data_IF_320661171187
#
_entry.id   IF_320661171187
#
_cell.length_a   1.000
_cell.length_b   1.000
_cell.length_c   1.000
_cell.angle_alpha   90.00
_cell.angle_beta   90.00
_cell.angle_gamma   90.00
#
_symmetry.space_group_name_H-M   'P 1'
#
loop_
_entity.id
_entity.type
_entity.pdbx_description
1 polymer ?
#
# COMPACT_ATOMS: atom_id res chain seq x y z
N UNK A 1 8.78 11.10 4.87
CA UNK A 1 7.65 12.35 4.85
C UNK A 1 7.49 12.37 3.22
N UNK A 2 6.03 11.87 3.00
CA UNK A 2 5.59 11.87 1.67
C UNK A 2 3.98 11.74 1.60
N UNK A 3 3.99 11.62 0.28
CA UNK A 3 1.84 11.52 -0.04
C UNK A 3 1.97 10.64 -1.19
N UNK A 4 0.85 9.80 -1.08
CA UNK A 4 0.51 8.94 -2.26
C UNK A 4 -0.88 9.86 -2.54
N UNK A 5 -0.77 9.78 -4.04
CA UNK A 5 -1.60 10.60 -4.82
C UNK A 5 -1.88 9.46 -5.92
N UNK A 6 -3.45 9.01 -6.14
CA UNK A 6 -3.81 8.30 -7.05
C UNK A 6 -5.51 8.45 -7.53
N UNK A 7 -5.56 8.46 -8.79
CA UNK A 7 -6.88 8.27 -9.10
C UNK A 7 -8.37 7.15 -9.05
N UNK A 8 -6.99 6.02 -8.77
CA UNK A 8 -7.37 4.49 -8.00
C UNK A 8 -7.52 4.60 -6.46
N UNK A 9 -8.70 4.73 -6.22
CA UNK A 9 -8.81 4.78 -4.08
C UNK A 9 -8.00 3.25 -3.89
N UNK A 10 -8.65 2.31 -4.34
CA UNK A 10 -7.93 0.96 -4.06
C UNK A 10 -6.72 0.51 -3.85
N UNK A 11 -5.95 1.42 -5.12
CA UNK A 11 -4.34 1.16 -5.29
C UNK A 11 -3.84 1.91 -4.47
N UNK A 12 -4.39 3.59 -3.93
CA UNK A 12 -3.74 4.19 -2.89
C UNK A 12 -3.54 3.30 -1.43
N UNK A 13 -4.58 2.61 -1.20
CA UNK A 13 -4.71 1.74 0.26
C UNK A 13 -3.91 0.68 -0.26
N UNK A 14 -4.14 0.07 -1.01
CA UNK A 14 -2.76 -1.21 -1.44
C UNK A 14 -1.16 -0.51 -1.00
N UNK A 15 -1.40 0.20 -1.81
CA UNK A 15 0.37 0.95 -1.41
C UNK A 15 0.32 1.10 0.20
N UNK A 16 -0.26 1.76 0.48
CA UNK A 16 -0.20 2.46 1.89
C UNK A 16 -0.04 1.17 2.93
N UNK A 17 -1.07 0.33 2.77
CA UNK A 17 -0.74 -1.10 3.39
C UNK A 17 0.45 -1.85 3.85
N UNK A 18 0.76 -1.66 2.36
CA UNK A 18 2.24 -2.43 1.91
C UNK A 18 3.43 -1.67 2.73
N UNK A 19 3.06 -0.11 2.52
CA UNK A 19 4.29 0.53 2.65
C UNK A 19 4.17 0.53 4.71
N UNK A 20 3.12 0.65 5.35
CA UNK A 20 2.72 0.25 6.55
C UNK A 20 3.31 -1.06 7.23
N UNK A 21 3.18 -2.32 6.40
CA UNK A 21 3.35 -3.49 6.52
C UNK A 21 5.15 -3.40 6.53
N UNK A 22 5.69 -2.93 5.51
CA UNK A 22 7.12 -2.99 5.39
C UNK A 22 7.68 -2.22 6.77
N UNK A 23 7.11 -0.74 7.33
CA UNK A 23 7.53 -0.17 8.49
C UNK A 23 7.19 -0.87 9.54
N UNK A 24 6.56 -1.32 9.68
CA UNK A 24 6.18 -2.31 11.12
C UNK A 24 7.13 -3.60 10.68
N UNK A 25 7.38 -4.31 9.97
CA UNK A 25 8.84 -5.73 10.32
C UNK A 25 9.45 -4.65 10.21
N UNK A 26 10.56 -3.75 9.83
CA UNK A 26 11.40 -3.03 10.46
C UNK A 26 11.52 -2.57 11.68
N UNK A 27 10.25 -2.05 12.51
CA UNK A 27 10.28 -1.65 13.83
C UNK A 27 10.61 -2.68 14.53
N UNK A 28 9.26 -3.45 14.43
CA UNK A 28 9.06 -5.00 15.58
C UNK A 28 10.27 -6.24 15.16
N UNK A 29 10.74 -6.12 14.15
CA UNK A 29 11.55 -6.99 13.30
C UNK A 29 11.43 -8.54 13.11
N UNK A 30 10.13 -8.51 13.31
CA UNK A 30 9.43 -9.80 12.69
C UNK A 30 8.19 -9.24 11.59
N UNK A 31 7.05 -10.65 11.53
CA UNK A 31 6.06 -10.10 10.55
C UNK A 31 5.05 -9.85 11.68
N UNK A 32 4.43 -8.90 12.08
CA UNK A 32 3.36 -8.25 12.57
C UNK A 32 2.20 -7.80 11.77
N UNK A 33 0.84 -8.45 10.92
CA UNK A 33 0.15 -8.13 10.54
C UNK A 33 -0.81 -6.82 10.49
N UNK A 34 -1.26 -6.03 10.06
CA UNK A 34 -2.05 -4.75 9.72
C UNK A 34 -3.24 -5.32 9.85
N UNK A 35 -4.41 -4.77 11.30
CA UNK A 35 -5.60 -5.71 11.06
C UNK A 35 -6.68 -4.25 11.17
N UNK A 36 -7.49 -4.19 10.49
CA UNK A 36 -8.11 -5.18 9.29
C UNK A 36 -7.72 -4.36 7.96
N UNK A 37 -7.40 -4.63 6.99
CA UNK A 37 -6.93 -5.05 6.25
C UNK A 37 -7.81 -5.38 4.75
N UNK A 38 -8.43 -6.49 4.90
CA UNK A 38 -9.93 -6.85 3.98
C UNK A 38 -10.70 -5.94 3.52
N UNK A 39 -10.88 -4.66 4.03
CA UNK A 39 -11.81 -4.09 2.53
C UNK A 39 -11.05 -3.54 1.65
N UNK A 40 -9.44 -3.58 1.57
CA UNK A 40 -8.91 -3.25 0.46
C UNK A 40 -9.47 -4.33 -0.75
N UNK A 41 -9.10 -5.58 -0.40
CA UNK A 41 -8.87 -6.91 -1.57
C UNK A 41 -10.60 -6.78 -1.36
N UNK A 42 -11.73 -6.48 -0.80
CA UNK A 42 -13.29 -6.76 -0.86
C UNK A 42 -13.48 -5.50 -2.29
N UNK A 43 -13.43 -4.02 -1.62
CA UNK A 43 -13.02 -2.99 -2.78
C UNK A 43 -12.69 -3.48 -3.98
N UNK A 44 -11.68 -4.09 -4.50
CA UNK A 44 -10.98 -4.49 -5.79
C UNK A 44 -12.00 -5.63 -6.08
N UNK A 45 -12.36 -6.97 -5.59
CA UNK A 45 -12.85 -8.14 -6.01
C UNK A 45 -14.11 -8.31 -5.94
N UNK A 46 -14.98 -7.95 -4.75
CA UNK A 46 -16.44 -7.61 -4.88
C UNK A 46 -17.17 -6.45 -5.56
N UNK A 47 -16.49 -5.38 -4.97
CA UNK A 47 -17.37 -4.21 -5.70
C UNK A 47 -16.26 -3.42 -7.13
N UNK A 48 -15.28 -3.93 -7.56
CA UNK A 48 -14.46 -3.32 -8.80
C UNK A 48 -14.05 -1.97 -8.70
N UNK A 49 -13.72 -1.44 -7.05
CA UNK A 49 -13.65 -0.18 -7.81
C UNK A 49 -11.96 0.38 -7.80
N UNK A 50 -11.78 -0.42 -7.93
CA UNK A 50 -10.31 -0.29 -8.25
C UNK A 50 -9.35 -1.53 -8.30
N UNK A 51 -8.01 -1.02 -8.20
CA UNK A 51 -6.94 -2.52 -7.91
C UNK A 51 -6.06 -2.43 -6.79
N UNK A 52 -6.02 -3.86 -6.13
CA UNK A 52 -5.70 -4.03 -4.57
C UNK A 52 -3.93 -4.72 -5.39
N UNK A 53 -3.99 -5.66 -6.18
CA UNK A 53 -3.20 -6.14 -6.42
C UNK A 53 -1.64 -5.48 -6.73
N UNK A 54 -0.20 -4.95 -6.06
CA UNK A 54 0.79 -4.34 -6.16
C UNK A 54 1.22 -4.62 -7.98
N UNK A 55 0.89 -5.61 -7.77
CA UNK A 55 2.16 -6.13 -9.41
C UNK A 55 1.37 -5.66 -10.52
N UNK A 56 -0.07 -4.83 -10.13
CA UNK A 56 -1.08 -4.49 -11.27
C UNK A 56 -0.88 -3.33 -11.62
N UNK A 57 -0.22 -2.36 -10.37
CA UNK A 57 -0.45 -0.64 -10.08
C UNK A 57 1.07 -0.03 -10.68
N UNK A 58 1.02 0.82 -11.43
CA UNK A 58 2.22 1.41 -11.80
C UNK A 58 2.73 2.56 -10.84
N UNK A 59 3.39 2.28 -10.58
CA UNK A 59 4.25 3.24 -8.73
C UNK A 59 5.14 4.13 -9.63
N UNK A 60 4.96 5.25 -9.67
CA UNK A 60 6.41 6.40 -10.00
C UNK A 60 6.57 7.17 -8.74
N UNK A 61 7.74 7.01 -8.39
CA UNK A 61 8.21 7.67 -7.11
C UNK A 61 8.96 9.11 -7.76
N UNK A 62 8.55 10.46 -6.95
CA UNK A 62 8.91 11.70 -7.24
C UNK A 62 9.48 12.40 -5.94
N UNK A 63 10.69 12.87 -6.24
CA UNK A 63 11.63 13.49 -5.18
C UNK A 63 12.36 12.67 -4.25
N UNK A 64 12.95 12.92 -3.05
CA UNK A 64 13.50 12.43 -2.05
C UNK A 64 13.20 10.20 -2.08
N UNK A 65 14.61 9.80 -2.43
CA UNK A 65 14.99 8.50 -2.52
C UNK A 65 15.35 7.73 -0.93
N UNK A 66 15.98 8.51 -0.54
CA UNK A 66 17.05 8.20 0.65
C UNK A 66 15.81 7.30 1.51
N UNK A 67 15.95 6.60 1.83
CA UNK A 67 15.35 5.85 3.06
C UNK A 67 13.85 5.05 2.64
N UNK A 68 13.29 5.50 1.55
CA UNK A 68 12.47 5.04 1.15
C UNK A 68 11.89 3.05 1.32
N UNK A 69 10.55 2.48 1.76
CA UNK A 69 10.37 1.85 2.17
C UNK A 69 9.43 1.21 0.83
N UNK A 70 9.41 1.32 -0.22
CA UNK A 70 8.47 1.25 -1.40
C UNK A 70 8.98 1.77 -2.53
#
# INVERSE_FOLDING_TARGET
KGIFVSQDPVAVDALGAHLLQTKRRLHFGEDRPITPTKHIAMADRRHHLGVSDLKRIDFVKLGWTEDVLI
#
